data_IF_838280177535
#
_entry.id   IF_838280177535
#
_cell.length_a   1.000
_cell.length_b   1.000
_cell.length_c   1.000
_cell.angle_alpha   90.00
_cell.angle_beta   90.00
_cell.angle_gamma   90.00
#
_symmetry.space_group_name_H-M   'P 1'
#
loop_
_entity.id
_entity.type
_entity.pdbx_description
1 polymer ?
#
# COMPACT_ATOMS: atom_id res chain seq x y z
N UNK A 1 0.34 15.38 -2.97
CA UNK A 1 1.18 15.05 -3.96
C UNK A 1 2.60 14.98 -3.10
N UNK A 2 3.28 13.66 -2.66
CA UNK A 2 4.43 13.01 -2.64
C UNK A 2 5.33 13.27 -3.91
N UNK A 3 6.30 14.32 -3.49
CA UNK A 3 7.51 13.82 -5.10
C UNK A 3 8.26 12.69 -5.52
N UNK A 4 7.53 12.17 -7.03
CA UNK A 4 8.18 11.02 -6.81
C UNK A 4 9.58 11.53 -7.62
N UNK A 5 10.56 11.06 -7.30
CA UNK A 5 12.55 11.09 -7.56
C UNK A 5 12.61 10.31 -9.05
N UNK A 6 12.30 8.94 -8.94
CA UNK A 6 12.66 8.31 -10.43
C UNK A 6 11.40 6.90 -9.85
N UNK A 7 10.90 6.56 -11.05
CA UNK A 7 10.34 5.19 -11.47
C UNK A 7 11.30 4.66 -12.28
N UNK A 8 12.03 3.77 -11.76
CA UNK A 8 13.14 2.39 -12.83
C UNK A 8 12.44 1.15 -12.93
N UNK A 9 12.79 0.37 -13.30
CA UNK A 9 13.17 -0.89 -13.55
C UNK A 9 14.88 -0.72 -13.22
N UNK A 10 14.83 -1.56 -12.00
CA UNK A 10 16.43 -1.59 -11.84
C UNK A 10 16.67 -2.92 -12.65
N UNK A 11 17.53 -2.85 -13.12
CA UNK A 11 18.37 -3.70 -14.38
C UNK A 11 19.03 -4.91 -13.80
N UNK A 12 18.92 -5.12 -12.32
CA UNK A 12 19.35 -6.53 -11.97
C UNK A 12 18.75 -7.33 -11.37
N UNK A 13 18.71 -8.70 -11.77
CA UNK A 13 17.97 -9.68 -11.13
C UNK A 13 16.77 -10.24 -11.60
N UNK A 14 16.20 -9.67 -12.24
CA UNK A 14 14.52 -9.97 -12.81
C UNK A 14 13.78 -8.88 -13.85
N UNK A 15 13.62 -8.80 -14.87
CA UNK A 15 12.62 -7.80 -15.72
C UNK A 15 11.26 -7.34 -15.04
N UNK A 16 10.93 -7.99 -14.39
CA UNK A 16 9.31 -7.80 -13.58
C UNK A 16 9.92 -6.87 -12.02
N UNK A 17 10.89 -6.78 -11.22
CA UNK A 17 11.44 -6.02 -10.44
C UNK A 17 11.39 -4.40 -10.80
N UNK A 18 10.17 -3.34 -10.16
CA UNK A 18 10.54 -2.39 -10.29
C UNK A 18 10.97 -1.29 -8.92
N UNK A 19 11.46 -0.44 -8.98
CA UNK A 19 11.68 0.46 -7.80
C UNK A 19 10.72 1.71 -8.25
N UNK A 20 10.09 2.59 -7.39
CA UNK A 20 9.69 3.88 -7.07
C UNK A 20 10.41 4.14 -6.05
N UNK A 21 10.81 5.47 -5.89
CA UNK A 21 11.43 6.46 -5.13
C UNK A 21 10.52 7.40 -4.87
N UNK A 22 9.97 7.59 -3.42
CA UNK A 22 9.45 9.10 -3.49
C UNK A 22 9.99 9.79 -2.32
N UNK A 23 9.69 11.24 -2.20
CA UNK A 23 10.25 11.83 -1.04
C UNK A 23 9.10 12.88 -0.74
N UNK A 24 9.74 13.77 0.35
CA UNK A 24 8.62 15.17 0.58
C UNK A 24 9.80 16.11 0.22
N UNK A 25 8.92 17.47 0.02
CA UNK A 25 9.42 18.78 -0.55
C UNK A 25 10.08 19.30 0.67
N UNK A 26 10.71 20.37 0.60
CA UNK A 26 10.83 21.40 1.65
C UNK A 26 10.66 23.06 1.26
N UNK A 27 10.43 23.48 2.19
CA UNK A 27 10.01 25.14 1.81
C UNK A 27 10.38 25.94 3.43
N UNK A 28 10.95 27.02 2.96
CA UNK A 28 12.72 27.96 3.61
C UNK A 28 12.91 27.12 4.58
N UNK A 29 13.67 26.07 3.82
CA UNK A 29 14.78 25.23 4.77
C UNK A 29 14.40 23.80 5.46
N UNK A 30 13.18 23.68 5.09
CA UNK A 30 12.45 23.01 6.03
C UNK A 30 11.63 21.99 5.70
N UNK A 31 11.86 20.64 6.50
CA UNK A 31 11.25 19.76 5.78
C UNK A 31 9.73 19.63 5.83
N UNK A 32 8.63 19.58 4.63
CA UNK A 32 7.24 20.06 4.84
C UNK A 32 6.56 18.85 5.41
N UNK A 33 6.43 19.13 6.98
CA UNK A 33 5.73 17.83 7.55
C UNK A 33 4.50 17.61 7.18
N UNK A 34 3.80 18.95 7.33
CA UNK A 34 2.70 19.17 7.54
C UNK A 34 1.86 18.40 5.91
N UNK A 35 2.79 19.09 4.88
CA UNK A 35 2.73 17.97 4.01
C UNK A 35 2.23 16.52 3.94
N UNK A 36 3.40 16.10 4.57
CA UNK A 36 3.15 14.63 4.79
C UNK A 36 1.65 14.02 5.49
N UNK A 37 1.78 14.99 6.59
CA UNK A 37 0.31 14.80 7.80
C UNK A 37 -0.96 14.82 6.70
N UNK A 38 -0.88 15.63 5.88
CA UNK A 38 -1.93 15.69 5.12
C UNK A 38 -2.16 14.68 4.12
N UNK A 39 -1.33 14.00 3.52
CA UNK A 39 -1.58 12.65 2.74
C UNK A 39 -1.96 11.72 3.48
N UNK A 40 -1.34 11.79 4.95
CA UNK A 40 -2.09 10.43 5.87
C UNK A 40 -3.55 10.89 5.86
N UNK A 41 -3.63 12.18 6.32
CA UNK A 41 -5.17 12.39 6.38
C UNK A 41 -6.33 12.48 5.54
N UNK A 42 -6.00 12.69 4.15
CA UNK A 42 -6.51 12.87 2.62
C UNK A 42 -6.52 11.39 2.49
N UNK A 43 -6.11 10.58 3.03
CA UNK A 43 -5.96 8.80 2.52
C UNK A 43 -6.70 8.00 3.66
N UNK A 44 -7.03 8.18 5.02
CA UNK A 44 -7.05 7.65 6.07
C UNK A 44 -8.80 6.95 5.97
N UNK A 45 -9.39 7.60 5.21
CA UNK A 45 -11.12 7.31 4.77
C UNK A 45 -10.91 6.34 4.02
N UNK A 46 -10.01 5.93 2.99
CA UNK A 46 -9.90 4.91 1.99
C UNK A 46 -9.80 3.39 2.76
N UNK A 47 -9.03 3.51 3.72
CA UNK A 47 -8.57 2.40 4.24
C UNK A 47 -9.33 2.10 5.39
N UNK A 48 -9.83 3.03 6.57
CA UNK A 48 -10.67 3.06 7.50
C UNK A 48 -12.01 3.22 7.60
N UNK A 49 -12.45 3.02 6.23
CA UNK A 49 -13.95 3.21 5.93
C UNK A 49 -14.68 2.10 4.63
N UNK A 50 -15.44 1.46 5.03
CA UNK A 50 -15.92 0.98 3.62
C UNK A 50 -15.99 1.98 2.22
N UNK A 51 -16.61 1.49 0.83
CA UNK A 51 -17.06 2.65 0.05
C UNK A 51 -18.59 2.93 0.37
N UNK A 52 -19.29 2.18 0.63
CA UNK A 52 -20.28 2.23 1.26
C UNK A 52 -20.85 3.85 2.36
N UNK A 53 -19.65 3.22 3.28
CA UNK A 53 -19.93 4.59 4.27
C UNK A 53 -19.21 5.38 3.55
N UNK A 54 -18.24 5.65 3.09
CA UNK A 54 -17.78 6.76 2.19
C UNK A 54 -18.71 7.56 1.07
N UNK A 55 -19.87 6.83 0.70
CA UNK A 55 -20.48 7.29 0.02
C UNK A 55 -21.77 7.77 1.26
N UNK A 56 -22.31 7.12 2.08
CA UNK A 56 -23.17 7.68 2.92
C UNK A 56 -22.98 8.56 3.81
N UNK A 57 -21.66 9.07 3.45
CA UNK A 57 -21.79 10.35 4.59
C UNK A 57 -22.13 12.06 3.98
N UNK A 58 -23.56 12.35 4.59
CA UNK A 58 -23.93 13.32 4.20
C UNK A 58 -23.14 14.46 5.13
N UNK A 59 -23.19 14.56 5.82
CA UNK A 59 -22.09 15.06 6.94
C UNK A 59 -21.08 15.89 6.73
N UNK A 60 -20.29 15.76 5.16
CA UNK A 60 -19.23 16.36 5.07
C UNK A 60 -18.11 15.81 5.31
N UNK A 61 -17.03 16.66 4.92
CA UNK A 61 -15.23 15.72 4.84
C UNK A 61 -15.07 15.50 6.37
N UNK A 62 -15.48 16.69 7.28
CA UNK A 62 -15.05 15.99 8.86
C UNK A 62 -15.41 15.57 9.54
N UNK A 63 -16.79 15.01 9.66
CA UNK A 63 -17.13 13.79 10.16
C UNK A 63 -16.38 12.64 9.85
N UNK A 64 -16.22 12.17 8.92
CA UNK A 64 -15.88 11.02 7.90
C UNK A 64 -14.50 11.06 8.37
N UNK A 65 -13.30 12.01 8.97
CA UNK A 65 -12.46 12.27 9.10
C UNK A 65 -12.14 11.80 11.01
N UNK A 66 -12.87 12.78 11.21
CA UNK A 66 -13.05 11.91 13.02
C UNK A 66 -13.74 10.66 13.09
N UNK A 67 -14.11 9.95 12.10
CA UNK A 67 -14.42 8.98 12.32
C UNK A 67 -13.62 7.83 11.80
N UNK A 68 -12.65 7.98 10.63
CA UNK A 68 -12.03 7.18 10.40
C UNK A 68 -10.64 7.32 11.20
N UNK A 69 -10.48 8.07 11.77
CA UNK A 69 -9.36 8.57 13.17
C UNK A 69 -10.07 7.50 14.27
N UNK A 70 -11.12 7.35 14.35
CA UNK A 70 -11.32 6.28 15.56
C UNK A 70 -10.99 5.04 15.43
N UNK A 71 -11.30 4.80 13.84
CA UNK A 71 -10.94 3.72 13.22
C UNK A 71 -9.17 3.06 13.19
N UNK A 72 -8.71 4.00 13.54
CA UNK A 72 -6.91 3.94 13.71
C UNK A 72 -7.16 3.15 15.06
N UNK A 73 -5.85 2.26 15.39
CA UNK A 73 -5.54 1.56 16.46
C UNK A 73 -4.25 2.62 17.03
N UNK A 74 -4.47 3.57 17.65
CA UNK A 74 -3.95 5.06 17.72
C UNK A 74 -3.71 4.69 19.40
N UNK A 75 -2.42 3.12 19.70
CA UNK A 75 -1.91 3.48 21.27
C UNK A 75 -0.40 4.42 21.46
N UNK A 76 -1.16 4.92 22.57
CA UNK A 76 0.50 5.93 23.39
C UNK A 76 1.43 5.14 24.13
N UNK A 77 1.12 3.55 24.22
CA UNK A 77 2.02 2.62 25.01
C UNK A 77 3.23 2.42 24.17
N UNK A 78 4.13 2.59 24.52
CA UNK A 78 5.52 2.55 24.04
C UNK A 78 5.96 1.02 23.75
N UNK A 79 5.03 0.36 24.54
CA UNK A 79 4.96 -1.61 24.27
C UNK A 79 4.34 -1.92 22.82
N UNK A 80 3.81 -1.46 22.48
CA UNK A 80 2.50 -1.60 21.15
C UNK A 80 3.79 -1.96 19.80
N UNK A 81 3.97 -2.69 19.51
CA UNK A 81 5.11 -2.91 18.28
C UNK A 81 4.41 -3.09 17.03
N UNK A 82 2.71 -2.71 17.27
CA UNK A 82 2.04 -2.13 16.12
C UNK A 82 2.05 -0.70 15.59
N UNK A 83 3.04 0.48 16.56
CA UNK A 83 3.25 1.59 16.62
C UNK A 83 3.96 2.17 15.01
N UNK A 84 2.99 2.58 13.94
CA UNK A 84 3.46 3.07 12.64
C UNK A 84 3.03 2.14 11.67
N UNK A 85 2.68 1.00 11.85
CA UNK A 85 1.99 -0.25 11.14
C UNK A 85 0.93 0.45 10.30
N UNK A 86 -0.13 0.83 11.05
CA UNK A 86 -1.10 1.33 10.34
C UNK A 86 -0.88 2.97 9.36
N UNK A 87 0.41 3.27 9.75
CA UNK A 87 0.83 4.34 9.46
C UNK A 87 1.15 4.52 7.60
N UNK A 88 2.43 3.01 7.75
CA UNK A 88 2.61 2.83 6.33
C UNK A 88 1.77 1.86 5.65
N UNK A 89 0.61 1.55 5.90
CA UNK A 89 -0.69 0.96 5.10
C UNK A 89 -0.97 1.90 4.46
N UNK A 90 -1.49 3.48 5.47
CA UNK A 90 -2.40 4.35 4.71
C UNK A 90 -1.59 4.99 3.65
N UNK A 91 -0.22 4.99 3.75
CA UNK A 91 0.52 5.72 2.42
C UNK A 91 0.54 4.65 1.37
N UNK A 92 0.81 3.55 1.60
CA UNK A 92 0.47 2.09 1.00
C UNK A 92 -0.94 2.35 -0.36
N UNK A 93 -2.10 2.36 0.46
CA UNK A 93 -3.30 2.87 -0.03
C UNK A 93 -2.94 3.97 -0.54
N UNK A 94 -2.55 5.21 -0.50
CA UNK A 94 -2.73 6.05 -0.93
C UNK A 94 -2.03 6.39 -1.96
N UNK A 95 -0.27 5.60 -2.01
CA UNK A 95 0.32 5.45 -3.32
C UNK A 95 -0.56 4.52 -4.09
N UNK A 96 -1.02 3.55 -3.98
CA UNK A 96 -1.77 2.54 -4.77
C UNK A 96 -3.23 2.94 -5.66
N UNK A 97 -3.79 4.29 -4.85
CA UNK A 97 -4.57 5.27 -5.75
C UNK A 97 -4.02 5.93 -6.66
N UNK A 98 -3.37 6.95 -6.33
CA UNK A 98 -3.12 8.19 -6.70
C UNK A 98 -2.43 8.17 -8.09
N UNK A 99 -1.21 7.06 -7.55
CA UNK A 99 0.14 6.59 -8.47
C UNK A 99 -0.44 5.39 -9.36
N UNK A 100 -0.82 4.06 -9.22
CA UNK A 100 -1.10 3.48 -9.83
C UNK A 100 -2.92 2.96 -10.15
N UNK A 101 -3.37 4.48 -9.58
CA UNK A 101 -5.37 3.99 -9.96
C UNK A 101 -5.72 2.87 -9.75
N UNK A 102 -4.91 1.99 -8.49
CA UNK A 102 -5.90 0.88 -8.05
C UNK A 102 -6.86 1.01 -7.51
N UNK A 103 -7.73 0.21 -7.97
CA UNK A 103 -9.11 0.03 -6.72
C UNK A 103 -8.80 -0.72 -6.03
N UNK A 104 -9.29 0.47 -4.39
CA UNK A 104 -9.22 -0.55 -2.92
C UNK A 104 -10.52 -1.00 -2.73
N UNK A 105 -10.38 -2.10 -3.23
CA UNK A 105 -11.52 -3.88 -3.26
C UNK A 105 -11.51 -3.94 -1.66
N UNK A 106 -11.04 -4.06 -0.77
CA UNK A 106 -11.02 -4.39 0.59
C UNK A 106 -10.35 -3.38 1.15
N UNK A 107 -10.83 -2.84 2.08
CA UNK A 107 -10.65 -2.05 3.23
C UNK A 107 -9.78 -2.50 4.31
N UNK A 108 -8.41 -2.58 4.48
CA UNK A 108 -8.02 -3.34 5.13
C UNK A 108 -8.22 -2.86 7.16
N UNK A 109 -7.92 -1.47 7.00
CA UNK A 109 -7.95 -1.21 8.42
C UNK A 109 -10.01 -1.36 9.08
N UNK A 110 -10.48 -0.99 8.04
CA UNK A 110 -11.94 -1.26 7.94
C UNK A 110 -12.13 -2.37 9.35
N UNK A 111 -12.09 -3.52 8.20
CA UNK A 111 -11.65 -4.66 9.06
C UNK A 111 -11.19 -5.11 10.14
N UNK A 112 -9.61 -4.94 10.51
CA UNK A 112 -9.33 -4.92 11.95
C UNK A 112 -9.58 -4.38 12.69
N UNK A 113 -10.91 -3.58 12.70
CA UNK A 113 -11.51 -3.61 13.84
C UNK A 113 -12.39 -4.48 14.93
N UNK A 114 -12.48 -5.57 13.89
CA UNK A 114 -13.28 -6.48 15.27
C UNK A 114 -12.59 -7.56 15.38
N UNK A 115 -12.14 -7.80 16.28
CA UNK A 115 -10.99 -8.74 16.36
C UNK A 115 -11.33 -10.05 16.67
N UNK A 116 -12.37 -10.34 15.82
CA UNK A 116 -12.61 -11.66 15.68
C UNK A 116 -12.56 -12.21 13.71
N UNK A 117 -12.49 -10.87 13.22
CA UNK A 117 -12.24 -11.14 11.36
C UNK A 117 -10.62 -11.34 11.33
N UNK A 118 -10.82 -12.16 10.57
CA UNK A 118 -10.18 -12.93 9.89
C UNK A 118 -9.66 -12.19 8.72
N UNK A 119 -9.17 -11.05 8.30
CA UNK A 119 -8.50 -10.60 7.93
C UNK A 119 -6.85 -10.06 7.86
N UNK A 120 -6.58 -11.04 8.35
CA UNK A 120 -4.98 -11.44 8.71
C UNK A 120 -4.90 -11.76 7.25
N UNK A 121 -3.69 -10.93 6.41
CA UNK A 121 -3.03 -11.31 5.20
C UNK A 121 -2.29 -10.17 4.78
N UNK A 122 -2.56 -9.28 3.26
CA UNK A 122 -1.83 -8.68 2.72
C UNK A 122 -2.15 -7.47 3.72
N UNK A 123 -1.44 -6.58 4.11
CA UNK A 123 -1.68 -4.94 4.49
C UNK A 123 -3.01 -4.03 3.00
N UNK A 124 -2.66 -4.18 2.15
CA UNK A 124 -3.44 -4.00 1.10
C UNK A 124 -3.90 -4.64 0.14
N UNK A 125 -4.92 -4.65 -0.41
CA UNK A 125 -5.78 -5.27 -1.37
C UNK A 125 -6.06 -4.48 -2.70
N UNK A 126 -5.93 -4.56 -3.78
CA UNK A 126 -6.15 -3.65 -4.47
C UNK A 126 -6.27 -4.40 -6.24
N UNK A 127 -7.17 -3.89 -7.19
CA UNK A 127 -7.43 -4.37 -8.49
C UNK A 127 -7.38 -3.14 -9.48
N UNK A 128 -5.86 -3.06 -10.01
CA UNK A 128 -5.91 -2.15 -11.68
C UNK A 128 -6.26 -2.63 -12.70
N UNK A 129 -7.10 -1.66 -13.26
CA UNK A 129 -7.91 -2.29 -14.75
C UNK A 129 -7.02 -1.58 -15.35
N UNK A 130 -6.67 -2.50 -16.01
CA UNK A 130 -5.29 -2.48 -17.48
C UNK A 130 -6.24 -1.61 -18.49
N UNK A 131 -7.29 -2.53 -19.16
CA UNK A 131 -8.22 -1.94 -20.31
C UNK A 131 -9.20 -2.44 -20.05
N UNK A 132 -10.26 -2.07 -20.92
CA UNK A 132 -11.89 -2.90 -20.93
C UNK A 132 -11.95 -4.08 -20.16
N UNK A 133 -10.93 -5.44 -20.92
CA UNK A 133 -10.92 -6.19 -20.53
C UNK A 133 -9.96 -7.05 -19.44
N UNK A 134 -9.20 -6.29 -19.04
CA UNK A 134 -7.52 -6.92 -18.44
C UNK A 134 -7.62 -6.21 -17.38
N UNK A 135 -7.33 -7.21 -16.31
CA UNK A 135 -7.14 -6.59 -14.36
C UNK A 135 -5.68 -7.47 -14.05
N UNK A 136 -5.16 -6.81 -13.09
CA UNK A 136 -4.29 -7.19 -12.33
C UNK A 136 -4.46 -6.99 -10.95
N UNK A 137 -4.39 -7.99 -10.12
CA UNK A 137 -3.96 -7.98 -8.50
C UNK A 137 -3.27 -7.78 -7.88
N UNK A 138 -3.16 -6.66 -7.23
CA UNK A 138 -2.23 -6.33 -6.07
C UNK A 138 -2.68 -6.82 -4.78
N UNK A 139 -1.22 -7.36 -3.76
CA UNK A 139 -1.54 -7.55 -2.72
C UNK A 139 -0.11 -7.10 -1.80
N UNK A 140 -0.56 -5.83 -0.91
CA UNK A 140 0.40 -4.86 -0.85
C UNK A 140 1.25 -5.37 0.84
N UNK A 141 2.63 -5.36 0.78
CA UNK A 141 2.95 -5.25 1.93
C UNK A 141 3.37 -4.00 2.79
N UNK A 142 3.08 -3.39 4.20
CA UNK A 142 3.48 -2.43 4.08
C UNK A 142 4.92 -2.44 5.58
N UNK A 143 5.60 -1.51 5.48
CA UNK A 143 6.72 -1.64 6.72
C UNK A 143 6.76 -0.03 6.84
N UNK A 144 7.25 0.35 8.41
CA UNK A 144 7.65 1.45 8.97
C UNK A 144 9.14 1.03 9.82
N UNK A 145 9.89 1.69 9.46
CA UNK A 145 11.26 1.35 10.21
C UNK A 145 11.83 2.79 10.41
N UNK A 146 12.96 2.65 11.35
CA UNK A 146 14.32 3.44 11.58
C UNK A 146 15.29 3.48 10.54
N UNK A 147 15.11 2.78 9.53
CA UNK A 147 16.34 2.05 8.72
C UNK A 147 15.48 1.78 7.94
N UNK A 148 16.37 1.13 6.60
CA UNK A 148 16.35 -0.01 5.25
C UNK A 148 17.62 -1.35 5.22
N UNK A 149 18.46 -1.47 6.77
CA UNK A 149 19.52 -1.62 6.04
C UNK A 149 19.42 -3.44 6.09
N UNK A 150 19.71 -4.42 5.59
CA UNK A 150 19.78 -5.48 4.94
C UNK A 150 19.13 -6.59 5.73
N UNK A 151 19.36 -6.48 7.75
CA UNK A 151 18.91 -7.32 8.77
C UNK A 151 17.26 -6.98 8.29
N UNK A 152 16.57 -5.96 7.91
CA UNK A 152 15.11 -5.70 7.88
C UNK A 152 14.58 -6.41 6.51
N UNK A 153 15.22 -6.52 5.60
CA UNK A 153 14.32 -7.34 4.64
C UNK A 153 13.85 -9.15 4.35
N UNK A 154 14.74 -9.98 5.32
CA UNK A 154 14.25 -10.95 5.94
C UNK A 154 12.99 -11.29 6.37
N UNK A 155 12.56 -10.29 7.55
CA UNK A 155 11.10 -9.84 8.01
C UNK A 155 10.01 -9.78 6.82
N UNK A 156 10.63 -8.79 6.02
CA UNK A 156 9.44 -8.68 4.78
C UNK A 156 9.22 -9.92 4.06
N UNK A 157 10.22 -10.19 3.38
CA UNK A 157 10.51 -11.74 2.43
C UNK A 157 9.89 -12.70 3.27
N UNK A 158 9.66 -13.37 4.66
CA UNK A 158 8.93 -14.19 5.25
C UNK A 158 7.42 -13.85 5.26
N UNK A 159 7.05 -12.31 5.29
CA UNK A 159 5.67 -11.48 5.35
C UNK A 159 5.36 -11.92 3.98
N UNK A 160 5.91 -11.23 3.07
CA UNK A 160 5.26 -11.65 1.60
C UNK A 160 5.39 -13.42 0.93
N UNK A 161 6.42 -14.34 1.36
CA UNK A 161 6.54 -15.57 0.72
C UNK A 161 4.92 -16.07 1.74
N UNK A 162 4.76 -15.89 2.60
CA UNK A 162 3.51 -15.98 3.87
C UNK A 162 2.23 -15.77 2.65
N UNK A 163 1.67 -14.33 2.25
CA UNK A 163 0.71 -14.08 1.73
C UNK A 163 0.69 -14.14 0.63
N UNK A 164 1.57 -14.84 -0.29
CA UNK A 164 1.12 -15.69 -1.63
C UNK A 164 1.23 -17.33 -1.62
N UNK A 165 1.48 -17.39 -0.98
CA UNK A 165 1.16 -19.22 -0.25
C UNK A 165 -0.07 -19.32 -0.72
N UNK A 166 -0.78 -20.45 -1.35
CA UNK A 166 -2.29 -20.48 -2.19
C UNK A 166 -3.52 -20.29 -0.78
N UNK A 167 -2.97 -21.11 0.13
CA UNK A 167 -4.13 -21.11 1.06
C UNK A 167 -4.90 -19.23 1.50
N UNK A 168 -3.48 -18.34 1.69
CA UNK A 168 -3.62 -16.74 1.82
C UNK A 168 -4.25 -16.26 0.71
N UNK A 169 -3.65 -16.77 -0.88
CA UNK A 169 -4.12 -16.08 -1.96
C UNK A 169 -5.86 -16.26 -1.84
N UNK A 170 -6.22 -17.59 -2.22
CA UNK A 170 -7.63 -18.10 -1.69
C UNK A 170 -8.19 -17.25 -0.59
N UNK A 171 -7.85 -17.13 0.38
CA UNK A 171 -8.67 -16.39 1.35
C UNK A 171 -8.96 -15.35 0.87
N UNK A 172 -7.83 -14.65 0.29
CA UNK A 172 -8.23 -13.15 0.09
C UNK A 172 -8.94 -12.72 -1.11
N UNK A 173 -8.95 -13.84 -2.37
CA UNK A 173 -9.66 -13.98 -2.95
C UNK A 173 -11.59 -14.09 -2.67
N UNK A 174 -11.50 -14.64 -1.75
CA UNK A 174 -12.70 -14.74 -1.47
C UNK A 174 -13.16 -13.80 -0.66
N UNK A 175 -12.56 -13.13 0.11
CA UNK A 175 -12.75 -11.78 0.32
C UNK A 175 -13.38 -10.17 -0.77
N UNK A 176 -11.98 -10.54 -1.03
CA UNK A 176 -12.75 -9.69 -2.41
C UNK A 176 -13.90 -9.76 -3.09
N UNK A 177 -14.31 -10.95 -3.64
CA UNK A 177 -15.62 -11.52 -3.58
C UNK A 177 -16.63 -11.40 -3.11
N UNK A 178 -16.43 -11.27 -1.58
CA UNK A 178 -17.77 -10.98 -0.63
C UNK A 178 -17.73 -9.41 -0.23
N UNK A 179 -17.18 -8.79 -0.84
CA UNK A 179 -17.20 -7.24 -0.11
C UNK A 179 -17.78 -6.66 -1.37
N UNK A 180 -18.50 -5.65 -0.92
CA UNK A 180 -19.59 -4.81 -1.74
C UNK A 180 -18.66 -3.57 -2.27
N UNK A 181 -17.34 -3.43 -1.86
CA UNK A 181 -16.62 -2.58 -2.29
C UNK A 181 -16.79 -2.83 -4.07
N UNK A 182 -16.02 -4.28 -4.10
CA UNK A 182 -15.87 -4.35 -5.75
C UNK A 182 -17.04 -3.86 -6.56
N UNK A 183 -18.21 -4.44 -6.32
CA UNK A 183 -19.19 -4.10 -6.91
C UNK A 183 -19.87 -2.52 -7.40
N UNK A 184 -18.93 -1.89 -5.89
CA UNK A 184 -19.26 -0.51 -6.46
C UNK A 184 -18.56 0.27 -6.88
N UNK A 185 -17.03 -0.07 -7.21
CA UNK A 185 -15.81 -0.01 -7.60
C UNK A 185 -15.67 -0.20 -9.31
N UNK A 186 -16.35 -1.65 -9.70
CA UNK A 186 -16.17 -2.38 -10.97
C UNK A 186 -17.29 -1.76 -11.56
N UNK A 187 -17.53 -0.76 -12.51
CA UNK A 187 -18.95 -0.18 -13.09
C UNK A 187 -18.99 -0.83 -14.07
N UNK A 188 -17.82 -1.70 -14.62
CA UNK A 188 -18.09 -3.27 -16.40
C UNK A 188 -18.67 -3.88 -16.08
N UNK A 189 -20.21 -4.79 -16.32
CA UNK A 189 -20.18 -5.84 -15.66
C UNK A 189 -20.00 -6.47 -16.06
N UNK A 190 -19.53 -6.87 -17.45
CA UNK A 190 -18.18 -7.82 -17.72
C UNK A 190 -17.03 -8.24 -17.12
N UNK A 191 -16.64 -7.02 -16.89
CA UNK A 191 -14.93 -7.32 -16.47
C UNK A 191 -15.50 -7.60 -14.65
N UNK A 192 -16.62 -7.34 -13.88
CA UNK A 192 -16.49 -7.10 -12.59
C UNK A 192 -16.73 -8.96 -13.03
N UNK A 193 -17.78 -9.75 -13.95
CA UNK A 193 -18.33 -10.83 -14.01
C UNK A 193 -16.80 -11.49 -14.11
N UNK A 194 -15.90 -11.21 -15.05
CA UNK A 194 -14.19 -11.69 -15.29
C UNK A 194 -13.81 -11.77 -13.62
N UNK A 195 -13.70 -10.87 -13.36
CA UNK A 195 -12.64 -11.01 -11.99
C UNK A 195 -13.43 -11.83 -11.34
N UNK A 196 -14.88 -11.71 -11.09
CA UNK A 196 -15.82 -12.63 -9.55
C UNK A 196 -15.50 -14.08 -10.11
N UNK A 197 -15.18 -14.40 -11.52
CA UNK A 197 -14.98 -15.91 -11.87
C UNK A 197 -13.64 -15.68 -11.67
N UNK A 198 -12.26 -15.30 -12.10
CA UNK A 198 -10.89 -15.70 -11.86
C UNK A 198 -10.66 -15.56 -10.35
N UNK A 199 -11.48 -15.01 -9.83
CA UNK A 199 -10.87 -14.79 -8.27
C UNK A 199 -12.34 -16.08 -7.75
N UNK A 200 -12.83 -16.86 -8.32
CA UNK A 200 -13.72 -18.15 -7.38
C UNK A 200 -13.04 -18.85 -7.23
N UNK A 201 -13.29 -19.73 -5.82
CA UNK A 201 -12.83 -20.91 -5.68
C UNK A 201 -12.74 -21.99 -6.53
N UNK A 202 -13.24 -22.19 -7.82
CA UNK A 202 -13.07 -23.07 -8.81
C UNK A 202 -12.11 -22.72 -9.52
N UNK A 203 -11.38 -21.38 -9.46
CA UNK A 203 -10.38 -21.05 -10.63
C UNK A 203 -9.63 -22.10 -9.94
N UNK A 204 -8.31 -22.07 -10.78
CA UNK A 204 -7.02 -22.20 -10.67
C UNK A 204 -6.21 -21.25 -9.76
N UNK A 205 -5.43 -21.40 -8.69
CA UNK A 205 -4.46 -20.03 -8.39
C UNK A 205 -3.61 -19.50 -9.22
N UNK A 206 -2.57 -21.55 -10.12
CA UNK A 206 -1.72 -20.84 -11.33
C UNK A 206 -2.40 -19.90 -12.54
N UNK A 207 -3.50 -19.36 -12.79
CA UNK A 207 -4.04 -18.55 -12.91
C UNK A 207 -4.42 -17.11 -12.75
N UNK A 208 -3.68 -17.08 -11.37
CA UNK A 208 -3.91 -16.00 -10.43
C UNK A 208 -2.37 -15.29 -10.57
N UNK A 209 -1.84 -16.56 -9.97
CA UNK A 209 -0.27 -15.81 -9.78
C UNK A 209 -0.13 -14.99 -10.96
N UNK A 210 -0.04 -15.36 -12.12
CA UNK A 210 0.53 -14.38 -13.35
C UNK A 210 0.38 -12.94 -13.76
N UNK A 211 -1.19 -12.70 -13.08
CA UNK A 211 -1.94 -11.32 -12.64
C UNK A 211 -1.22 -10.47 -11.57
N UNK A 212 -0.61 -11.17 -10.53
CA UNK A 212 -0.46 -10.70 -9.26
C UNK A 212 0.61 -9.96 -9.60
N UNK A 213 0.52 -8.84 -8.58
CA UNK A 213 1.60 -8.09 -7.87
C UNK A 213 1.66 -7.47 -6.74
N UNK A 214 3.03 -8.19 -5.74
CA UNK A 214 3.46 -7.32 -4.33
C UNK A 214 3.75 -6.29 -4.00
N UNK A 215 3.23 -5.30 -4.12
CA UNK A 215 3.83 -3.75 -4.57
C UNK A 215 4.38 -3.89 -2.74
N UNK A 216 5.53 -3.76 -2.34
CA UNK A 216 6.12 -3.89 -0.89
C UNK A 216 6.53 -2.13 -1.01
N UNK A 217 5.71 -1.63 0.38
CA UNK A 217 5.82 -0.52 1.02
C UNK A 217 7.15 -0.04 2.19
N UNK A 218 8.11 0.59 2.02
CA UNK A 218 8.85 0.96 2.69
C UNK A 218 8.83 2.64 3.27
N UNK A 219 8.52 2.53 4.65
CA UNK A 219 8.46 4.33 5.23
C UNK A 219 10.08 4.23 6.42
N UNK A 220 10.73 4.78 6.05
CA UNK A 220 11.94 4.99 6.57
C UNK A 220 12.69 5.99 7.54
N UNK A 221 12.69 6.41 8.63
CA UNK A 221 13.62 7.30 8.84
C UNK A 221 14.98 7.44 8.20
N UNK A 222 15.99 9.32 7.65
CA UNK A 222 16.77 9.60 6.47
C UNK A 222 17.63 9.87 7.15
N UNK A 223 18.77 9.61 7.47
CA UNK A 223 19.34 10.69 7.70
C UNK A 223 19.98 11.58 7.01
N UNK A 224 19.66 11.56 5.79
CA UNK A 224 20.26 12.04 4.82
C UNK A 224 19.30 13.21 4.11
N UNK A 225 17.81 13.40 4.18
CA UNK A 225 17.04 13.36 4.61
C UNK A 225 16.63 15.06 5.75
N UNK A 226 17.57 14.26 6.50
CA UNK A 226 17.38 15.02 7.95
C UNK A 226 18.03 16.29 8.09
N UNK A 227 19.42 16.27 7.33
CA UNK A 227 20.47 16.82 7.26
C UNK A 227 20.13 17.36 5.57
N UNK A 228 19.44 17.75 5.26
CA UNK A 228 18.99 18.57 3.99
C UNK A 228 18.20 19.62 4.33
N UNK A 229 18.25 20.43 3.58
CA UNK A 229 17.18 21.89 3.36
C UNK A 229 16.61 22.12 2.43
N UNK A 230 16.89 21.58 0.86
CA UNK A 230 16.06 21.72 -0.09
C UNK A 230 16.30 20.69 -0.74
N UNK A 231 15.54 20.51 -2.22
CA UNK A 231 15.76 19.62 -2.79
C UNK A 231 16.49 19.76 -3.98
N UNK A 232 18.07 19.94 -3.15
CA UNK A 232 19.28 19.94 -4.27
C UNK A 232 19.20 18.63 -5.00
N UNK A 233 20.00 18.86 -6.16
CA UNK A 233 20.85 17.93 -7.54
C UNK A 233 21.36 17.17 -6.37
N UNK A 234 22.18 17.32 -5.20
CA UNK A 234 22.98 16.65 -4.96
C UNK A 234 22.16 15.75 -3.75
N UNK A 235 21.08 16.58 -3.08
CA UNK A 235 20.65 15.45 -2.49
C UNK A 235 19.84 14.45 -3.04
N UNK A 236 19.01 14.98 -3.99
CA UNK A 236 17.95 13.92 -4.93
C UNK A 236 18.89 12.61 -5.19
N UNK A 237 20.65 13.20 -5.52
CA UNK A 237 21.04 12.28 -6.03
C UNK A 237 21.52 11.19 -5.32
N UNK A 238 21.87 11.57 -3.96
CA UNK A 238 22.28 10.72 -2.50
C UNK A 238 21.07 9.69 -2.46
N UNK A 239 19.67 10.01 -2.29
CA UNK A 239 18.84 9.32 -2.13
C UNK A 239 18.24 8.30 -3.04
N UNK A 240 18.72 8.54 -4.61
CA UNK A 240 18.38 7.86 -5.58
C UNK A 240 19.55 6.67 -5.21
N UNK A 241 20.82 6.83 -5.39
CA UNK A 241 21.89 6.11 -5.03
C UNK A 241 21.30 5.05 -3.48
N UNK A 242 20.90 5.71 -2.24
CA UNK A 242 21.01 4.64 -1.12
C UNK A 242 19.37 4.08 -1.68
N UNK A 243 18.36 4.23 -2.49
CA UNK A 243 17.46 3.53 -2.49
C UNK A 243 17.93 2.30 -3.92
N UNK A 244 18.16 3.10 -4.53
CA UNK A 244 18.85 1.80 -5.71
C UNK A 244 19.42 0.81 -4.84
N UNK A 245 20.61 0.86 -4.05
CA UNK A 245 21.49 -0.06 -3.96
C UNK A 245 20.73 -0.87 -2.37
N UNK A 246 20.19 -0.26 -1.86
CA UNK A 246 19.07 -1.06 -0.82
C UNK A 246 18.12 -1.77 -1.79
N UNK A 247 17.36 -1.62 -2.47
CA UNK A 247 16.47 -2.05 -3.92
C UNK A 247 17.32 -3.30 -4.18
N UNK A 248 18.80 -3.51 -4.67
CA UNK A 248 19.64 -4.30 -5.27
C UNK A 248 19.93 -5.12 -4.24
N UNK A 249 20.13 -4.49 -2.91
CA UNK A 249 20.16 -5.54 -1.77
C UNK A 249 19.04 -6.57 -1.56
N UNK A 250 18.19 -6.02 -1.27
CA UNK A 250 16.98 -6.60 -1.02
C UNK A 250 16.23 -8.15 -2.47
N UNK A 251 16.48 -7.33 -3.55
CA UNK A 251 16.12 -8.27 -4.92
C UNK A 251 17.23 -9.66 -5.35
N UNK A 252 18.68 -9.51 -4.39
CA UNK A 252 19.63 -10.09 -4.35
C UNK A 252 19.18 -11.32 -3.27
N UNK A 253 18.44 -11.52 -2.28
CA UNK A 253 17.69 -12.44 -1.35
C UNK A 253 16.47 -13.22 -2.04
#
# INVERSE_FOLDING_TARGET
>A
SLSTLFNDSINTINKNNKLISMINDFEDGKWRHQKFHRFIWDNILETALSNQEREAYIGGPSTSLAKAAQNLRLTDSEKDISKGSELAEIFLYGIMKHHFKALPVVPKIFYKQNTQDNAKGADSVHIVIEDDNNFTLWFGEAKFYNSIEDDRFDSIITSVNNSISTDKIKKENSIITNTKDLVSLVKNDELRSKIMYSLSSKNSIDNIKPILNIPIFILHECPITENASSLSPEYKSSIIELHKERAQSFFKK
#
